data_IF_513822196902
#
_entry.id   IF_513822196902
#
_cell.length_a   1.000
_cell.length_b   1.000
_cell.length_c   1.000
_cell.angle_alpha   90.00
_cell.angle_beta   90.00
_cell.angle_gamma   90.00
#
_symmetry.space_group_name_H-M   'P 1'
#
loop_
_entity.id
_entity.type
_entity.pdbx_description
1 polymer ?
#
# COMPACT_ATOMS: atom_id res chain seq x y z
N UNK A 1 31.94 -19.06 2.79
CA UNK A 1 30.74 -17.81 3.37
C UNK A 1 30.46 -16.77 1.86
N UNK A 2 29.81 -16.66 1.64
CA UNK A 2 29.11 -15.34 0.99
C UNK A 2 27.84 -14.68 2.33
N UNK A 3 28.53 -13.12 1.97
CA UNK A 3 26.99 -12.71 2.52
C UNK A 3 25.90 -12.01 2.05
N UNK A 4 24.96 -12.23 2.53
CA UNK A 4 23.80 -11.67 1.88
C UNK A 4 22.93 -10.70 3.07
N UNK A 5 22.52 -10.20 2.31
CA UNK A 5 21.43 -8.63 2.49
C UNK A 5 19.76 -9.57 2.09
N UNK A 6 19.28 -9.88 3.28
CA UNK A 6 17.83 -10.62 2.95
C UNK A 6 16.74 -9.40 3.74
N UNK A 7 15.66 -9.12 3.43
CA UNK A 7 14.59 -8.86 4.07
C UNK A 7 13.56 -9.67 4.20
N UNK A 8 13.27 -9.91 5.43
CA UNK A 8 11.72 -10.60 5.83
C UNK A 8 11.06 -9.63 6.18
N UNK A 9 9.86 -9.72 4.98
CA UNK A 9 8.64 -9.23 4.93
C UNK A 9 7.51 -9.67 6.01
N UNK A 10 6.98 -9.59 6.94
CA UNK A 10 5.34 -9.83 7.22
C UNK A 10 4.49 -9.02 7.32
N UNK A 11 3.38 -9.15 6.39
CA UNK A 11 2.18 -8.89 6.45
C UNK A 11 1.42 -8.60 7.60
N UNK A 12 0.75 -7.56 8.48
CA UNK A 12 -0.16 -7.45 9.12
C UNK A 12 -1.69 -7.11 8.30
N UNK A 13 -1.31 -6.64 7.25
CA UNK A 13 -2.92 -5.97 6.77
C UNK A 13 -2.38 -5.31 5.36
N UNK A 14 -2.58 -6.29 4.20
CA UNK A 14 -2.66 -5.77 3.04
C UNK A 14 -3.36 -6.17 1.80
N UNK A 15 -3.96 -4.89 1.44
CA UNK A 15 -5.04 -5.29 0.33
C UNK A 15 -5.21 -3.64 -0.25
N UNK A 16 -3.98 -3.04 0.11
CA UNK A 16 -3.63 -1.56 -0.79
C UNK A 16 -2.32 -1.66 -0.76
N UNK A 17 -1.42 -1.18 -1.82
CA UNK A 17 0.11 -0.97 -1.90
C UNK A 17 0.85 -2.68 -1.77
N UNK A 18 0.26 -3.24 -2.27
CA UNK A 18 0.98 -4.64 -2.21
C UNK A 18 2.54 -5.18 -2.11
N UNK A 19 3.18 -5.59 -1.41
CA UNK A 19 4.65 -6.08 -1.87
C UNK A 19 4.48 -6.74 -3.51
N UNK A 20 4.94 -6.15 -4.07
CA UNK A 20 5.53 -6.71 -5.52
C UNK A 20 6.86 -7.25 -5.34
N UNK A 21 7.03 -8.23 -6.17
CA UNK A 21 8.22 -8.42 -6.27
C UNK A 21 8.57 -8.97 -8.19
N UNK A 22 9.71 -8.58 -8.53
CA UNK A 22 9.80 -8.56 -10.22
C UNK A 22 10.46 -10.30 -9.95
N UNK A 23 10.03 -10.93 -10.71
CA UNK A 23 10.94 -12.28 -11.63
C UNK A 23 11.59 -11.73 -12.33
N UNK A 24 13.21 -11.72 -11.19
CA UNK A 24 14.55 -11.77 -11.88
C UNK A 24 14.82 -11.77 -13.18
N UNK A 25 14.22 -12.99 -13.38
CA UNK A 25 14.60 -13.84 -15.27
C UNK A 25 13.53 -12.48 -15.96
N UNK A 26 12.82 -11.90 -15.73
CA UNK A 26 12.13 -11.01 -16.91
C UNK A 26 12.65 -9.30 -16.81
N UNK A 27 14.01 -9.14 -15.63
CA UNK A 27 14.32 -8.10 -15.87
C UNK A 27 16.07 -7.96 -16.91
N UNK A 28 15.83 -6.97 -17.57
CA UNK A 28 17.26 -6.57 -18.31
C UNK A 28 17.43 -5.10 -17.51
N UNK A 29 18.65 -5.12 -16.45
CA UNK A 29 18.96 -3.74 -15.41
C UNK A 29 19.91 -3.09 -16.39
N UNK A 30 19.99 -3.19 -17.71
CA UNK A 30 20.75 -2.10 -18.72
C UNK A 30 19.52 -1.27 -19.24
N UNK A 31 18.50 -1.67 -19.74
CA UNK A 31 17.74 -1.72 -20.53
C UNK A 31 15.99 -0.87 -19.62
N UNK A 32 15.96 -1.49 -18.70
CA UNK A 32 15.27 -1.30 -17.00
C UNK A 32 15.26 -0.43 -16.35
N UNK A 33 16.69 -0.10 -15.84
CA UNK A 33 17.22 0.98 -15.08
C UNK A 33 17.58 2.23 -15.70
N UNK A 34 17.01 3.19 -14.84
CA UNK A 34 17.59 4.39 -15.29
C UNK A 34 18.25 4.62 -13.88
N UNK A 35 19.46 5.40 -14.38
CA UNK A 35 20.78 5.77 -13.08
C UNK A 35 20.44 7.42 -13.41
N UNK A 36 20.44 8.24 -12.71
CA UNK A 36 20.24 9.47 -12.21
C UNK A 36 20.73 9.59 -10.82
N UNK A 37 21.41 10.98 -11.57
CA UNK A 37 22.19 11.83 -10.07
C UNK A 37 21.35 12.85 -9.52
N UNK A 38 21.42 12.42 -8.21
CA UNK A 38 20.51 12.73 -6.96
C UNK A 38 21.77 14.25 -6.32
N UNK A 39 21.67 15.46 -6.72
CA UNK A 39 22.82 16.56 -6.00
C UNK A 39 22.78 16.03 -4.64
N UNK A 40 23.46 15.95 -3.97
CA UNK A 40 24.11 16.13 -2.45
C UNK A 40 24.97 17.54 -2.01
N UNK A 41 23.82 18.45 -1.38
CA UNK A 41 23.79 19.76 -1.41
C UNK A 41 24.98 19.82 0.24
N UNK A 42 24.80 19.10 1.14
CA UNK A 42 25.07 18.92 2.58
C UNK A 42 24.94 17.43 3.20
N UNK A 43 26.10 17.01 3.22
CA UNK A 43 25.99 16.55 4.95
C UNK A 43 27.54 15.73 5.26
N UNK A 44 28.60 15.37 3.81
CA UNK A 44 29.79 15.10 4.46
C UNK A 44 30.41 16.17 3.48
N UNK A 45 32.32 16.77 3.78
CA UNK A 45 33.04 17.83 2.86
C UNK A 45 33.59 16.71 1.92
N UNK A 46 32.35 16.13 0.94
CA UNK A 46 32.63 15.49 -0.03
C UNK A 46 33.66 16.44 -1.27
N UNK A 47 34.34 15.80 -1.88
CA UNK A 47 34.95 16.08 -3.65
C UNK A 47 34.18 16.19 -4.56
N UNK A 48 34.69 17.18 -5.37
CA UNK A 48 33.60 17.65 -6.43
C UNK A 48 33.47 16.69 -7.28
N UNK A 49 33.53 15.35 -7.50
CA UNK A 49 33.37 13.96 -8.18
C UNK A 49 32.18 13.45 -7.18
N UNK A 50 31.98 13.34 -5.75
CA UNK A 50 31.33 12.69 -5.07
C UNK A 50 29.96 13.84 -4.70
N UNK A 51 29.90 14.69 -5.59
CA UNK A 51 28.30 15.57 -5.39
C UNK A 51 27.66 15.18 -5.70
N UNK A 52 27.01 14.06 -6.69
CA UNK A 52 26.19 13.43 -7.07
C UNK A 52 26.22 11.80 -6.32
N UNK A 53 24.84 11.40 -5.58
CA UNK A 53 24.60 10.28 -5.47
C UNK A 53 23.90 9.78 -6.59
N UNK A 54 24.55 8.46 -6.95
CA UNK A 54 24.01 7.61 -7.92
C UNK A 54 22.59 7.14 -7.82
N UNK A 55 21.79 7.33 -8.24
CA UNK A 55 20.45 6.31 -7.71
C UNK A 55 20.11 6.09 -9.28
N UNK A 56 18.96 5.12 -8.96
CA UNK A 56 18.79 3.94 -9.69
C UNK A 56 17.08 3.84 -9.49
N UNK A 57 15.92 4.08 -10.53
CA UNK A 57 14.95 3.98 -10.67
C UNK A 57 14.39 2.89 -11.67
N UNK A 58 14.02 1.43 -11.65
CA UNK A 58 13.33 0.92 -12.65
C UNK A 58 11.96 0.97 -13.39
N UNK A 59 12.03 1.67 -14.34
CA UNK A 59 11.26 1.89 -15.58
C UNK A 59 10.27 1.26 -15.75
N UNK A 60 9.01 1.80 -15.87
CA UNK A 60 8.26 0.30 -16.56
C UNK A 60 8.77 0.29 -18.00
N UNK A 61 8.34 -1.27 -18.18
CA UNK A 61 8.82 -2.24 -19.69
C UNK A 61 7.95 -3.42 -19.64
N UNK A 62 7.08 -3.33 -20.29
CA UNK A 62 6.13 -4.37 -21.16
C UNK A 62 6.42 -5.70 -20.52
N UNK A 63 7.93 -6.11 -20.84
CA UNK A 63 8.64 -7.31 -20.67
C UNK A 63 8.96 -8.14 -19.20
N UNK A 64 8.74 -6.90 -18.20
CA UNK A 64 8.39 -6.86 -17.23
C UNK A 64 7.60 -8.30 -16.22
N UNK A 65 7.95 -8.92 -15.56
CA UNK A 65 6.89 -9.57 -14.84
C UNK A 65 6.99 -9.23 -13.28
N UNK A 66 6.21 -8.94 -12.87
CA UNK A 66 6.00 -8.34 -11.46
C UNK A 66 4.83 -9.40 -10.76
N UNK A 67 5.32 -10.48 -9.62
CA UNK A 67 4.19 -10.65 -9.26
C UNK A 67 3.93 -10.39 -7.73
N UNK A 68 2.42 -9.96 -7.34
CA UNK A 68 1.92 -9.81 -5.82
C UNK A 68 0.58 -11.10 -5.18
N UNK A 69 0.29 -10.69 -4.61
CA UNK A 69 -0.71 -11.45 -3.92
C UNK A 69 -1.37 -10.37 -2.99
N UNK A 70 -2.83 -9.72 -3.34
CA UNK A 70 -3.66 -9.40 -2.66
C UNK A 70 -3.90 -10.45 -1.28
N UNK A 71 -4.72 -9.70 -0.59
CA UNK A 71 -5.00 -10.56 0.70
C UNK A 71 -3.65 -11.66 1.79
N UNK A 72 -2.89 -10.86 1.81
CA UNK A 72 -1.85 -11.41 2.77
C UNK A 72 -2.14 -11.12 4.20
N UNK A 73 -1.82 -12.17 5.03
CA UNK A 73 -2.40 -12.15 6.75
C UNK A 73 -1.08 -12.52 7.04
N UNK A 74 -0.76 -12.13 9.03
CA UNK A 74 0.46 -12.32 9.70
C UNK A 74 0.81 -14.03 9.93
N UNK A 75 0.21 -14.93 9.43
CA UNK A 75 0.86 -16.01 8.85
C UNK A 75 2.00 -16.37 8.52
N UNK A 76 2.30 -15.71 7.11
CA UNK A 76 3.11 -15.97 6.60
C UNK A 76 4.22 -14.62 6.75
N UNK A 77 5.59 -15.18 6.30
CA UNK A 77 6.51 -14.44 5.86
C UNK A 77 7.20 -14.61 4.68
N UNK A 78 7.41 -13.28 4.23
CA UNK A 78 8.39 -13.26 3.02
C UNK A 78 9.58 -12.76 2.81
N UNK A 79 10.71 -13.93 2.72
CA UNK A 79 12.10 -13.85 2.59
C UNK A 79 12.78 -13.68 1.02
N UNK A 80 13.11 -12.74 0.93
CA UNK A 80 14.07 -12.30 -0.84
C UNK A 80 14.82 -11.55 -0.22
N UNK A 81 15.92 -11.20 -1.41
CA UNK A 81 17.25 -10.84 -1.50
C UNK A 81 17.01 -9.29 -2.08
N UNK A 82 17.25 -8.38 -0.50
CA UNK A 82 17.14 -7.44 -0.75
C UNK A 82 17.75 -7.02 -2.24
N UNK A 83 18.95 -7.31 -2.29
CA UNK A 83 19.27 -6.65 -3.68
C UNK A 83 19.73 -7.51 -4.45
N UNK A 84 19.20 -8.38 -4.56
CA UNK A 84 18.95 -9.39 -5.45
C UNK A 84 17.66 -9.23 -6.23
N UNK A 85 16.83 -8.76 -5.71
CA UNK A 85 15.58 -9.19 -6.18
C UNK A 85 14.62 -7.77 -6.38
N UNK A 86 14.29 -6.68 -7.35
CA UNK A 86 13.57 -5.57 -7.25
C UNK A 86 12.03 -5.46 -6.95
N UNK A 87 12.08 -5.00 -5.32
CA UNK A 87 10.61 -5.03 -4.91
C UNK A 87 10.04 -3.58 -4.84
N UNK A 88 9.07 -3.31 -4.53
CA UNK A 88 8.68 -2.28 -3.64
C UNK A 88 6.63 -2.71 -3.03
N UNK A 89 6.27 -1.21 -3.19
CA UNK A 89 5.22 -1.23 -2.91
C UNK A 89 4.30 -0.89 -4.14
N UNK A 90 3.58 -2.08 -5.12
CA UNK A 90 2.86 -1.59 -6.19
C UNK A 90 1.12 -1.05 -6.38
N UNK A 91 0.90 0.14 -6.67
CA UNK A 91 -0.40 0.51 -6.70
C UNK A 91 -1.10 -0.03 -7.32
N UNK A 92 -2.27 -1.00 -6.95
CA UNK A 92 -3.48 -1.64 -7.70
C UNK A 92 -4.44 -0.17 -7.94
N UNK A 93 -4.77 -1.38 -9.40
CA UNK A 93 -6.36 -0.48 -9.71
C UNK A 93 -7.35 -0.36 -8.31
N UNK A 94 -8.10 1.13 -8.57
CA UNK A 94 -8.78 1.54 -7.75
C UNK A 94 -8.81 1.93 -6.09
N UNK A 95 -7.25 1.96 -6.32
CA UNK A 95 -6.81 2.36 -4.92
C UNK A 95 -7.28 3.93 -4.79
N UNK A 96 -7.25 4.76 -5.40
CA UNK A 96 -7.58 6.31 -5.91
C UNK A 96 -9.02 6.12 -5.12
N UNK A 97 -10.19 4.98 -5.66
CA UNK A 97 -11.30 4.95 -5.48
C UNK A 97 -11.62 4.21 -3.70
N UNK A 98 -10.86 3.62 -3.60
CA UNK A 98 -10.58 3.25 -1.90
C UNK A 98 -9.59 4.85 -1.18
N UNK A 99 -9.38 5.69 -2.00
CA UNK A 99 -8.60 7.00 -1.13
C UNK A 99 -9.43 8.34 -1.01
N UNK A 100 -10.32 8.10 -2.11
CA UNK A 100 -11.67 9.03 -2.27
C UNK A 100 -12.82 8.24 -1.05
N UNK A 101 -13.19 7.54 -0.96
CA UNK A 101 -13.73 6.60 0.17
C UNK A 101 -13.02 6.88 1.64
N UNK A 102 -12.17 6.55 1.56
CA UNK A 102 -11.20 6.73 2.67
C UNK A 102 -11.44 8.23 3.26
N UNK A 103 -11.14 9.34 2.56
CA UNK A 103 -11.11 10.75 2.86
C UNK A 103 -12.54 11.56 2.93
N UNK A 104 -13.70 10.53 2.24
CA UNK A 104 -14.86 11.06 2.40
C UNK A 104 -15.30 10.44 3.71
N UNK A 105 -15.36 9.59 3.95
CA UNK A 105 -15.57 8.84 5.41
C UNK A 105 -14.93 9.42 6.79
N UNK A 106 -13.53 10.09 6.37
CA UNK A 106 -12.95 10.61 7.42
C UNK A 106 -13.44 12.09 7.45
N UNK A 107 -13.88 12.46 5.94
CA UNK A 107 -14.76 14.07 6.62
C UNK A 107 -16.36 13.85 7.36
N UNK A 108 -16.82 12.88 6.89
CA UNK A 108 -17.85 12.41 7.55
C UNK A 108 -17.88 12.38 8.85
N UNK A 109 -17.29 11.39 9.43
CA UNK A 109 -16.79 11.05 10.96
C UNK A 109 -16.32 12.18 12.10
N UNK A 110 -15.58 13.51 11.40
CA UNK A 110 -15.49 14.50 11.77
C UNK A 110 -16.66 15.13 12.01
N UNK A 111 -17.52 15.21 10.84
CA UNK A 111 -19.06 16.46 10.70
C UNK A 111 -19.78 15.40 11.76
N UNK A 112 -19.98 14.14 11.93
CA UNK A 112 -20.65 13.02 12.88
C UNK A 112 -20.24 13.36 13.88
N UNK A 113 -18.90 13.98 14.78
CA UNK A 113 -18.45 13.44 16.08
C UNK A 113 -18.82 15.64 16.18
N UNK A 114 -19.15 16.59 15.60
CA UNK A 114 -19.64 17.80 15.78
C UNK A 114 -21.25 17.24 16.28
N UNK A 115 -21.72 16.64 15.99
CA UNK A 115 -23.63 16.59 15.68
C UNK A 115 -23.90 17.21 14.56
N UNK A 116 -23.50 17.13 13.18
CA UNK A 116 -23.49 17.97 12.31
C UNK A 116 -24.16 17.63 11.06
N UNK A 117 -25.61 17.14 11.01
CA UNK A 117 -25.88 15.88 10.18
C UNK A 117 -25.62 16.55 9.01
N UNK A 118 -26.06 18.28 8.25
CA UNK A 118 -25.84 18.21 7.28
C UNK A 118 -24.57 18.49 6.64
N UNK A 119 -23.62 18.46 7.48
CA UNK A 119 -22.22 18.24 6.61
C UNK A 119 -21.91 16.53 6.66
N UNK A 120 -22.60 15.48 7.71
CA UNK A 120 -21.90 14.30 7.15
C UNK A 120 -22.66 14.54 5.70
N UNK A 121 -23.66 14.54 5.26
CA UNK A 121 -24.11 14.20 4.13
C UNK A 121 -23.46 15.29 2.83
N UNK A 122 -23.10 16.35 3.33
CA UNK A 122 -21.72 17.15 1.98
C UNK A 122 -20.64 16.45 2.17
N UNK A 123 -20.07 15.86 2.96
CA UNK A 123 -18.72 15.06 3.19
C UNK A 123 -18.99 13.98 2.01
N UNK A 124 -20.06 13.33 2.05
CA UNK A 124 -20.16 11.78 1.69
C UNK A 124 -20.92 11.44 0.13
N UNK A 125 -21.33 12.92 -0.13
CA UNK A 125 -22.26 13.35 -1.55
C UNK A 125 -21.40 12.83 -2.66
N UNK A 126 -19.58 13.14 -2.62
CA UNK A 126 -19.25 12.80 -3.39
C UNK A 126 -18.76 11.41 -4.09
N UNK A 127 -19.51 10.25 -3.54
CA UNK A 127 -19.07 8.97 -3.10
C UNK A 127 -20.45 8.36 -4.34
N UNK A 128 -21.68 9.15 -4.21
CA UNK A 128 -22.47 8.76 -5.38
C UNK A 128 -22.27 8.48 -6.71
N UNK A 129 -23.02 7.06 -6.81
CA UNK A 129 -22.66 6.60 -8.41
C UNK A 129 -21.56 5.63 -8.49
N UNK A 130 -20.21 6.15 -7.33
CA UNK A 130 -19.14 5.55 -7.24
C UNK A 130 -19.48 3.94 -7.00
N UNK A 131 -18.74 2.86 -8.25
CA UNK A 131 -18.68 1.66 -8.23
C UNK A 131 -17.57 0.72 -7.97
N UNK A 132 -17.15 -0.31 -7.78
CA UNK A 132 -16.53 -1.53 -7.61
C UNK A 132 -16.46 -1.93 -9.24
N UNK A 133 -15.16 -2.63 -10.01
CA UNK A 133 -14.67 -3.11 -11.44
C UNK A 133 -13.88 -4.10 -10.69
N UNK A 134 -14.38 -5.12 -12.08
CA UNK A 134 -13.58 -6.33 -12.03
C UNK A 134 -12.18 -6.38 -11.91
N UNK A 135 -11.78 -5.36 -12.55
CA UNK A 135 -10.16 -5.22 -12.67
C UNK A 135 -9.64 -4.95 -11.45
N UNK A 136 -10.31 -4.36 -10.12
CA UNK A 136 -9.75 -4.49 -8.54
C UNK A 136 -9.42 -5.75 -8.32
N UNK A 137 -8.71 -5.88 -7.37
CA UNK A 137 -8.48 -7.35 -6.63
C UNK A 137 -10.11 -7.64 -5.19
N UNK A 138 -10.17 -8.94 -5.46
CA UNK A 138 -11.32 -8.94 -4.46
C UNK A 138 -11.89 -8.66 -2.86
N UNK A 139 -9.82 -8.63 -2.04
CA UNK A 139 -10.39 -7.68 -1.34
C UNK A 139 -10.40 -6.04 -1.13
N UNK A 140 -9.93 -5.56 -2.15
CA UNK A 140 -10.01 -4.12 -2.70
C UNK A 140 -11.65 -3.65 -2.77
N UNK A 141 -12.46 -4.46 -3.65
CA UNK A 141 -13.90 -4.36 -4.12
C UNK A 141 -14.38 -4.47 -2.58
N UNK A 142 -14.35 -5.70 -1.56
CA UNK A 142 -15.18 -5.81 -0.53
C UNK A 142 -15.04 -4.58 -0.01
N UNK A 143 -13.62 -4.37 0.73
CA UNK A 143 -13.36 -3.10 0.96
C UNK A 143 -14.46 -1.82 0.69
N UNK A 144 -13.91 -1.59 -0.42
CA UNK A 144 -14.55 -0.28 -1.11
C UNK A 144 -16.22 -0.28 -0.89
N UNK A 145 -16.63 -1.32 -1.26
CA UNK A 145 -18.29 -1.56 -1.22
C UNK A 145 -18.56 -1.33 0.56
N UNK A 146 -17.74 -1.90 1.47
CA UNK A 146 -17.87 -1.49 2.67
C UNK A 146 -17.91 -0.33 3.10
N UNK A 147 -17.20 0.64 2.61
CA UNK A 147 -17.03 1.77 2.84
C UNK A 147 -18.31 2.88 2.33
N UNK A 148 -18.73 2.44 0.71
CA UNK A 148 -19.92 2.52 0.11
C UNK A 148 -21.17 2.65 1.38
N UNK A 149 -21.58 0.99 1.34
CA UNK A 149 -22.25 1.33 1.91
C UNK A 149 -22.72 2.17 3.39
N UNK A 150 -21.52 1.90 4.14
CA UNK A 150 -21.79 2.84 5.41
C UNK A 150 -21.91 4.72 4.88
N UNK A 151 -21.33 5.03 3.99
CA UNK A 151 -21.30 6.11 3.73
C UNK A 151 -23.21 6.26 2.84
N UNK A 152 -23.93 5.21 1.97
CA UNK A 152 -25.29 5.50 2.09
C UNK A 152 -26.21 5.40 3.12
N UNK A 153 -26.06 4.50 4.03
CA UNK A 153 -26.19 4.02 5.18
C UNK A 153 -26.38 5.52 6.32
N UNK A 154 -25.49 6.84 6.14
CA UNK A 154 -25.78 8.02 6.70
C UNK A 154 -25.94 8.52 6.09
N UNK A 155 -26.04 8.74 4.87
CA UNK A 155 -26.67 9.53 3.54
C UNK A 155 -28.00 9.68 3.98
N UNK A 156 -29.10 8.22 4.01
CA UNK A 156 -30.39 7.90 3.92
C UNK A 156 -30.74 7.98 5.47
N UNK A 157 -29.88 8.38 6.88
CA UNK A 157 -29.97 8.61 8.13
C UNK A 157 -29.22 9.40 8.55
N UNK A 158 -29.15 10.83 8.03
CA UNK A 158 -27.62 11.37 8.73
C UNK A 158 -28.09 12.27 10.36
N UNK A 159 -29.22 12.29 10.67
CA UNK A 159 -29.61 12.23 12.60
C UNK A 159 -28.85 10.80 13.30
N UNK A 160 -29.19 9.68 12.41
CA UNK A 160 -28.85 8.50 13.47
C UNK A 160 -27.15 8.44 13.47
N UNK A 161 -26.95 9.12 12.61
CA UNK A 161 -25.20 9.13 12.19
C UNK A 161 -24.71 10.17 13.69
N UNK A 162 -25.38 11.03 13.85
CA UNK A 162 -24.75 11.97 14.52
C UNK A 162 -24.71 11.59 16.15
N UNK A 163 -26.20 11.12 16.85
CA UNK A 163 -26.54 11.59 17.85
C UNK A 163 -26.86 9.98 18.14
N UNK A 164 -27.17 9.36 19.62
CA UNK A 164 -26.47 10.35 21.14
C UNK A 164 -25.58 9.98 22.13
N UNK A 165 -24.57 9.13 21.65
CA UNK A 165 -22.87 8.40 21.86
C UNK A 165 -22.39 8.40 20.73
N UNK A 166 -20.72 8.33 21.48
CA UNK A 166 -20.01 8.53 20.07
C UNK A 166 -20.45 7.03 19.02
N UNK A 167 -21.05 7.56 17.93
CA UNK A 167 -21.77 6.98 16.66
C UNK A 167 -21.04 5.38 16.50
N UNK A 168 -21.99 4.38 16.76
CA UNK A 168 -21.87 3.34 16.39
C UNK A 168 -21.32 3.58 14.72
N UNK A 169 -21.82 4.12 13.96
CA UNK A 169 -21.21 4.92 12.70
C UNK A 169 -19.98 5.32 12.78
N UNK A 170 -19.91 6.29 13.64
CA UNK A 170 -18.34 6.87 13.65
C UNK A 170 -17.27 5.83 13.84
N UNK A 171 -17.79 4.66 14.80
CA UNK A 171 -16.53 3.58 15.22
C UNK A 171 -16.55 2.24 13.63
N UNK A 172 -17.43 2.16 13.04
CA UNK A 172 -17.91 1.38 11.94
C UNK A 172 -17.17 2.11 10.89
N UNK A 173 -17.23 3.13 10.45
CA UNK A 173 -16.08 4.50 9.42
C UNK A 173 -14.65 3.75 9.72
N UNK A 174 -14.53 4.19 11.15
CA UNK A 174 -13.05 4.13 11.30
C UNK A 174 -12.22 2.58 10.89
N UNK A 175 -13.36 1.55 11.14
CA UNK A 175 -13.33 0.47 10.94
C UNK A 175 -12.91 -0.33 9.23
N UNK A 176 -13.87 0.60 8.67
CA UNK A 176 -13.61 0.89 7.21
C UNK A 176 -12.78 1.17 6.57
N UNK A 177 -12.09 2.42 7.10
CA UNK A 177 -10.96 3.21 6.88
C UNK A 177 -9.76 2.68 6.96
N UNK A 178 -9.73 1.78 8.61
CA UNK A 178 -8.34 1.44 8.69
C UNK A 178 -8.02 -0.57 7.96
N UNK A 179 -9.34 -0.79 7.36
CA UNK A 179 -9.02 -1.91 6.43
C UNK A 179 -9.03 -1.69 4.89
N UNK A 180 -8.30 -0.20 4.49
CA UNK A 180 -7.46 0.06 3.63
C UNK A 180 -6.32 0.74 3.97
N UNK A 181 -5.63 0.38 4.91
CA UNK A 181 -4.48 0.93 5.69
C UNK A 181 -3.93 0.00 5.38
N UNK A 182 -2.15 0.41 4.43
CA UNK A 182 -1.42 -1.57 4.75
C UNK A 182 -0.41 -1.52 6.12
N UNK A 183 -0.38 -2.30 6.65
CA UNK A 183 0.76 -2.54 7.57
C UNK A 183 1.27 -3.66 7.64
N UNK A 184 2.63 -3.85 7.39
CA UNK A 184 3.58 -4.89 7.83
C UNK A 184 4.80 -4.70 8.78
N UNK A 185 5.40 -6.25 9.14
CA UNK A 185 6.50 -5.66 9.87
C UNK A 185 7.69 -6.11 8.73
N UNK A 186 8.82 -5.57 8.65
CA UNK A 186 10.10 -5.61 7.78
C UNK A 186 11.28 -5.70 9.02
N UNK A 187 12.21 -6.74 8.59
CA UNK A 187 13.12 -7.02 9.21
C UNK A 187 13.99 -7.08 8.36
N UNK A 188 15.25 -6.49 8.23
CA UNK A 188 16.68 -6.76 7.08
C UNK A 188 17.77 -7.91 7.98
N UNK A 189 18.18 -8.34 7.30
CA UNK A 189 18.90 -9.10 7.73
C UNK A 189 19.81 -9.93 7.51
N UNK A 190 21.35 -9.78 7.57
CA UNK A 190 22.66 -10.38 7.34
C UNK A 190 22.61 -11.62 7.23
N UNK A 191 22.53 -12.37 6.32
CA UNK A 191 23.05 -13.85 6.62
C UNK A 191 24.32 -14.38 5.66
N UNK A 192 24.70 -15.53 6.48
CA UNK A 192 26.37 -16.05 5.75
C UNK A 192 25.32 -17.31 4.61
N UNK A 193 25.65 -17.30 3.67
CA UNK A 193 25.53 -18.79 3.10
C UNK A 193 26.55 -19.42 2.65
N UNK A 194 26.92 -20.60 2.75
CA UNK A 194 28.05 -21.64 2.94
C UNK A 194 27.81 -22.45 0.95
N UNK A 195 28.23 -22.62 0.05
CA UNK A 195 27.88 -22.83 -1.21
C UNK A 195 28.36 -24.29 -1.02
N UNK A 196 28.01 -25.20 0.16
CA UNK A 196 28.49 -26.34 -0.17
C UNK A 196 26.85 -27.07 0.39
N UNK A 197 25.78 -26.29 0.47
CA UNK A 197 24.51 -27.00 0.53
C UNK A 197 24.32 -27.21 -0.91
N UNK A 198 24.25 -28.23 -1.55
CA UNK A 198 23.64 -28.93 -2.41
C UNK A 198 22.02 -28.92 -1.79
N UNK A 199 21.04 -28.39 -3.28
CA UNK A 199 19.83 -28.51 -3.41
C UNK A 199 19.28 -29.86 -2.73
N UNK A 200 18.74 -30.39 -1.62
CA UNK A 200 17.71 -31.33 -1.05
C UNK A 200 16.28 -31.02 -2.29
N UNK A 201 16.63 -31.85 -3.14
CA UNK A 201 15.51 -32.32 -3.93
C UNK A 201 14.35 -33.37 -3.84
#
# INVERSE_FOLDING_TARGET
>A
PSLMLVNLWIPLHQITQPLVLADGRSIDRRRHQLRYGLATDAFLEREADEAINDIWVFLHDPDQRWCFRSEMDHRSAYVFNTLGTPHGAGVLPGEDVAERCYLALRAGELAAERGDSAAVVEALNGLDGVVTTDEMTPALRRAIDGMLRLADEARSDPESACTPKVPEWVKAARAARRSVVRSSLELRLVVSIDESASVIT
#
